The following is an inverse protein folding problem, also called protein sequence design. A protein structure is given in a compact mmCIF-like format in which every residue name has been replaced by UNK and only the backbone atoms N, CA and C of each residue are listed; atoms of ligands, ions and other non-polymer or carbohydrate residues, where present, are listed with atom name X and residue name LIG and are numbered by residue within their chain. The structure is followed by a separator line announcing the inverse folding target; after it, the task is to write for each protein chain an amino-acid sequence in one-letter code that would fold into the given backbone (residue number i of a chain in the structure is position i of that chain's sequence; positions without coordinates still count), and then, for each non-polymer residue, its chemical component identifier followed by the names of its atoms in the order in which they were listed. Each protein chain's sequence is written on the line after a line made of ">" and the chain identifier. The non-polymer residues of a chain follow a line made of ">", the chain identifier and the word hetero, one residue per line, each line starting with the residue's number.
data_IF_689886707676
#
_entry.id   IF_689886707676
#
_cell.length_a   1.000
_cell.length_b   1.000
_cell.length_c   1.000
_cell.angle_alpha   90.00
_cell.angle_beta   90.00
_cell.angle_gamma   90.00
#
_symmetry.space_group_name_H-M   'P 1'
#
loop_
_entity.id
_entity.type
_entity.pdbx_description
1 polymer ?
#
# COMPACT_ATOMS: atom_id res chain seq x y z
N UNK A 1 -6.97 19.45 7.36
CA UNK A 1 -6.23 19.03 6.52
C UNK A 1 -6.03 17.07 7.10
N UNK A 2 -6.76 16.55 6.36
CA UNK A 2 -5.79 14.88 7.27
C UNK A 2 -4.84 14.81 7.34
N UNK A 3 -4.53 14.56 8.43
CA UNK A 3 -2.78 13.89 9.18
C UNK A 3 -2.65 12.72 8.46
N UNK A 4 -3.93 11.80 8.18
CA UNK A 4 -3.55 10.12 7.78
C UNK A 4 -4.31 10.43 6.36
N UNK A 5 -3.77 9.34 5.31
CA UNK A 5 -3.47 8.83 4.25
C UNK A 5 -4.07 7.28 4.24
N UNK A 6 -5.32 7.14 3.94
CA UNK A 6 -5.84 5.41 4.06
C UNK A 6 -6.33 5.38 3.01
N UNK A 7 -6.08 4.34 1.74
CA UNK A 7 -6.62 3.86 0.91
C UNK A 7 -6.95 2.68 0.30
N UNK A 8 -7.73 1.75 -0.04
CA UNK A 8 -7.56 0.57 -0.88
C UNK A 8 -7.87 0.90 -1.93
N UNK A 9 -7.02 0.04 -2.75
CA UNK A 9 -6.88 -0.15 -4.43
C UNK A 9 -7.29 -1.39 -4.40
N UNK A 10 -8.66 -1.83 -5.00
CA UNK A 10 -8.52 -3.45 -5.62
C UNK A 10 -8.20 -3.51 -7.28
N UNK A 11 -7.47 -4.16 -7.39
CA UNK A 11 -6.87 -5.10 -8.87
C UNK A 11 -7.61 -5.78 -9.05
N UNK A 12 -8.98 -5.95 -9.61
CA UNK A 12 -9.46 -6.84 -10.08
C UNK A 12 -8.73 -7.89 -11.20
N UNK A 13 -8.09 -7.58 -12.06
CA UNK A 13 -7.65 -8.70 -12.74
C UNK A 13 -6.02 -9.13 -12.49
N UNK A 14 -5.68 -8.69 -11.16
CA UNK A 14 -4.89 -9.55 -10.63
C UNK A 14 -5.11 -10.45 -9.22
N UNK A 15 -7.00 -10.09 -8.92
CA UNK A 15 -7.43 -10.17 -7.72
C UNK A 15 -6.06 -9.81 -6.74
N UNK A 16 -5.74 -8.59 -6.37
CA UNK A 16 -4.99 -8.41 -5.41
C UNK A 16 -5.53 -6.61 -4.52
N UNK A 17 -5.52 -6.40 -3.34
CA UNK A 17 -5.51 -5.19 -3.28
C UNK A 17 -4.25 -4.21 -2.51
N UNK A 18 -4.06 -3.65 -3.31
CA UNK A 18 -3.03 -2.55 -2.08
C UNK A 18 -3.68 -1.43 -1.09
N UNK A 19 -3.34 -1.45 0.05
CA UNK A 19 -3.88 -1.05 1.30
C UNK A 19 -2.36 0.05 1.54
N UNK A 20 -3.28 1.13 1.84
CA UNK A 20 -1.96 2.68 1.90
C UNK A 20 -2.10 2.98 2.66
N UNK A 21 -1.23 2.99 3.89
CA UNK A 21 -1.55 3.77 5.61
C UNK A 21 -0.76 4.77 5.49
N UNK A 22 -0.61 6.05 5.74
CA UNK A 22 0.35 7.00 5.83
C UNK A 22 0.03 8.13 6.78
N UNK A 23 0.76 8.37 7.38
CA UNK A 23 0.52 9.75 8.38
C UNK A 23 1.63 10.64 7.82
N UNK A 24 0.97 12.21 7.48
CA UNK A 24 1.52 13.17 7.08
C UNK A 24 3.08 14.15 8.39
N UNK A 25 1.75 14.21 9.18
CA UNK A 25 2.53 15.02 10.17
C UNK A 25 2.72 13.72 11.54
N UNK A 26 3.61 12.76 11.66
CA UNK A 26 3.77 12.04 12.67
C UNK A 26 5.47 12.01 12.63
N UNK A 27 6.25 12.19 13.84
CA UNK A 27 7.66 12.17 14.28
C UNK A 27 7.93 11.05 14.67
N UNK A 28 7.80 9.86 14.26
CA UNK A 28 8.39 8.41 14.51
C UNK A 28 9.28 8.25 13.90
N UNK A 29 9.57 6.22 13.68
CA UNK A 29 10.65 5.84 12.45
C UNK A 29 10.02 5.29 11.72
N UNK A 30 8.88 5.32 11.43
CA UNK A 30 8.04 5.34 10.35
C UNK A 30 6.76 5.45 10.33
N UNK A 31 5.74 6.62 9.14
CA UNK A 31 5.16 7.47 8.81
C UNK A 31 4.05 6.59 8.22
N UNK A 32 3.97 5.03 7.81
CA UNK A 32 2.99 4.32 6.75
C UNK A 32 3.58 2.96 6.46
N UNK A 33 2.92 2.31 5.45
CA UNK A 33 3.26 0.92 4.79
C UNK A 33 2.24 1.21 3.60
N UNK A 34 2.87 0.72 2.55
CA UNK A 34 1.71 -0.31 1.66
C UNK A 34 1.76 -1.16 1.67
N UNK A 35 1.07 -1.97 1.88
CA UNK A 35 0.66 -3.32 2.00
C UNK A 35 0.33 -4.07 0.76
N UNK A 36 0.09 -5.01 0.53
CA UNK A 36 -0.44 -5.97 -0.89
C UNK A 36 -0.90 -7.44 -0.29
N UNK A 37 -2.40 -7.34 -0.62
CA UNK A 37 -2.79 -8.37 -0.30
C UNK A 37 -3.63 -9.38 -1.19
N UNK A 38 -3.81 -10.65 -0.81
CA UNK A 38 -4.44 -11.64 -1.87
C UNK A 38 -5.96 -11.42 -2.12
N UNK A 39 -6.66 -10.99 -3.07
CA UNK A 39 -8.15 -10.86 -3.42
C UNK A 39 -8.61 -9.41 -3.04
N UNK A 40 -9.65 -9.51 -2.35
CA UNK A 40 -10.28 -8.03 -1.50
C UNK A 40 -10.16 -8.32 -0.63
N UNK A 41 -9.86 -6.81 0.45
CA UNK A 41 -9.91 -6.71 1.21
C UNK A 41 -11.21 -7.07 2.57
N UNK A 42 -11.34 -7.98 3.24
CA UNK A 42 -12.86 -8.26 4.09
C UNK A 42 -12.59 -8.25 5.67
N UNK A 43 -13.52 -7.39 5.80
CA UNK A 43 -12.82 -7.19 7.76
C UNK A 43 -13.27 -8.02 8.44
N UNK A 44 -14.22 -9.10 8.00
CA UNK A 44 -14.87 -9.67 9.02
C UNK A 44 -14.24 -11.70 8.58
N UNK A 45 -12.62 -11.32 8.03
CA UNK A 45 -12.20 -12.50 7.40
C UNK A 45 -10.28 -12.41 7.70
N UNK A 46 -9.65 -13.19 7.89
CA UNK A 46 -8.26 -13.21 8.20
C UNK A 46 -7.68 -12.74 6.49
N UNK A 47 -7.34 -11.58 6.20
CA UNK A 47 -6.66 -11.33 4.69
C UNK A 47 -5.44 -12.08 4.32
N UNK A 48 -4.88 -12.62 3.80
CA UNK A 48 -3.59 -12.73 3.54
C UNK A 48 -2.46 -11.39 3.03
N UNK A 49 -1.74 -11.01 3.48
CA UNK A 49 -1.18 -10.30 3.26
C UNK A 49 0.36 -10.76 2.05
N UNK A 50 0.56 -10.24 1.04
CA UNK A 50 1.47 -11.04 0.45
C UNK A 50 2.79 -10.05 0.36
N UNK A 51 2.82 -8.55 0.96
CA UNK A 51 3.79 -8.11 0.74
C UNK A 51 3.43 -6.79 1.66
N UNK A 52 4.54 -6.12 2.42
CA UNK A 52 4.79 -4.62 2.85
C UNK A 52 5.85 -4.18 2.71
N UNK A 53 5.86 -2.73 1.97
CA UNK A 53 6.80 -2.05 2.02
C UNK A 53 6.70 -0.81 3.04
N UNK A 54 7.97 -0.61 4.07
CA UNK A 54 7.54 0.69 5.06
C UNK A 54 7.53 1.69 4.51
N UNK A 55 7.20 3.10 4.79
CA UNK A 55 7.21 4.30 4.46
C UNK A 55 7.54 5.30 5.40
N UNK A 56 8.92 5.80 4.96
CA UNK A 56 9.79 6.35 5.42
C UNK A 56 9.08 8.18 5.70
N UNK A 57 8.96 8.74 7.00
CA UNK A 57 8.77 9.82 7.33
C UNK A 57 8.78 11.13 6.34
N UNK A 58 8.24 12.26 6.54
CA UNK A 58 8.69 13.30 5.81
C UNK A 58 8.06 13.03 4.10
N UNK A 59 7.48 12.45 3.47
CA UNK A 59 7.63 12.49 2.41
C UNK A 59 5.75 13.60 2.39
N UNK A 60 5.22 14.18 1.05
CA UNK A 60 4.83 14.95 1.21
C UNK A 60 3.00 13.87 0.12
N UNK A 61 2.12 13.93 0.30
CA UNK A 61 0.75 12.92 -0.18
C UNK A 61 0.72 13.03 -1.51
N UNK A 62 1.72 13.73 -2.18
CA UNK A 62 2.22 13.51 -3.68
C UNK A 62 3.29 12.27 -3.94
N UNK A 63 4.16 11.98 -3.02
CA UNK A 63 5.15 11.39 -3.06
C UNK A 63 4.93 9.84 -2.47
N UNK A 64 3.93 10.02 -1.32
CA UNK A 64 3.62 8.40 -1.23
C UNK A 64 2.36 7.84 -2.47
N UNK A 65 1.94 8.60 -3.60
CA UNK A 65 1.17 8.58 -4.63
C UNK A 65 1.83 7.99 -5.85
N UNK A 66 3.12 8.56 -5.62
CA UNK A 66 3.87 8.37 -6.56
C UNK A 66 4.61 6.93 -6.52
N UNK A 67 4.82 6.81 -5.03
CA UNK A 67 5.13 5.21 -4.56
C UNK A 67 4.27 4.37 -5.06
N UNK A 68 2.81 4.68 -4.82
CA UNK A 68 1.70 3.64 -4.68
C UNK A 68 1.93 3.41 -6.13
N UNK A 69 1.85 4.28 -6.96
CA UNK A 69 1.52 3.85 -8.51
C UNK A 69 3.02 3.20 -8.91
N UNK A 70 3.83 3.66 -8.46
CA UNK A 70 5.05 2.48 -9.00
C UNK A 70 5.05 1.36 -8.89
N UNK A 71 4.30 0.97 -7.18
CA UNK A 71 4.25 -0.53 -7.00
C UNK A 71 2.86 -1.04 -7.63
N UNK A 72 2.24 -0.27 -8.08
CA UNK A 72 1.07 -0.57 -9.11
C UNK A 72 1.93 -1.31 -10.99
N UNK A 73 2.41 -0.37 -11.15
CA UNK A 73 3.01 -0.80 -11.97
C UNK A 73 4.06 -2.25 -12.34
N UNK A 74 4.81 -2.01 -10.71
CA UNK A 74 5.62 -3.08 -10.64
C UNK A 74 4.80 -4.67 -10.85
N UNK A 75 3.64 -4.18 -9.90
CA UNK A 75 2.74 -5.96 -9.85
C UNK A 75 2.31 -5.54 -11.07
N UNK A 76 2.01 -5.07 -12.31
CA UNK A 76 1.46 -5.22 -13.38
C UNK A 76 2.56 -5.59 -14.41
N UNK A 77 3.80 -5.22 -14.09
CA UNK A 77 4.91 -5.62 -15.14
C UNK A 77 5.29 -7.13 -14.60
N UNK A 78 4.65 -7.43 -13.44
CA UNK A 78 5.16 -9.00 -12.45
C UNK A 78 6.43 -8.76 -12.46
N UNK A 79 7.53 -7.31 -11.97
CA UNK A 79 8.34 -7.23 -11.48
C UNK A 79 8.58 -7.69 -10.13
N UNK A 80 7.61 -6.86 -9.15
CA UNK A 80 7.28 -7.28 -8.02
C UNK A 80 7.27 -9.17 -7.62
N UNK A 81 7.68 -9.39 -6.91
CA UNK A 81 7.76 -10.89 -6.93
C UNK A 81 6.63 -11.12 -5.53
N UNK A 82 6.12 -11.52 -5.91
CA UNK A 82 4.69 -11.77 -4.83
C UNK A 82 4.39 -13.19 -4.16
N UNK A 83 5.76 -14.19 -4.61
CA UNK A 83 5.57 -15.27 -4.89
C UNK A 83 5.08 -15.97 -3.23
N UNK A 84 4.21 -17.06 -3.26
CA UNK A 84 4.16 -17.24 -1.99
C UNK A 84 5.21 -18.65 -2.26
#
# INVERSE_FOLDING_TARGET
>A
MSDYIHELRFMEDKNLTLEVSYRLNYEDKACGSIRVFSGQIDPEKDNYELYMEIIECGLTAEEVNQRVKKMEDEINQGTLDLSL
#
